data_IF_090862349431
#
_entry.id   IF_090862349431
#
_cell.length_a   1.000
_cell.length_b   1.000
_cell.length_c   1.000
_cell.angle_alpha   90.00
_cell.angle_beta   90.00
_cell.angle_gamma   90.00
#
_symmetry.space_group_name_H-M   'P 1'
#
loop_
_entity.id
_entity.type
_entity.pdbx_description
1 polymer ?
#
# COMPACT_ATOMS: atom_id res chain seq x y z
N UNK A 1 -9.15 -4.71 0.06
CA UNK A 1 -10.57 -4.15 0.73
C UNK A 1 -11.64 -4.73 0.11
N UNK A 2 -11.70 -4.28 -1.49
CA UNK A 2 -13.03 -4.77 -2.15
C UNK A 2 -12.79 -6.37 -2.15
N UNK A 3 -12.35 -7.49 -1.97
CA UNK A 3 -12.05 -8.61 -1.72
C UNK A 3 -12.74 -9.01 -0.56
N UNK A 4 -12.70 -8.43 0.73
CA UNK A 4 -13.37 -8.24 1.95
C UNK A 4 -14.83 -8.11 2.03
N UNK A 5 -15.14 -7.19 1.00
CA UNK A 5 -16.62 -6.79 0.78
C UNK A 5 -16.59 -5.26 1.08
N UNK A 6 -15.47 -4.59 1.06
CA UNK A 6 -15.60 -3.23 1.40
C UNK A 6 -14.99 -2.46 0.89
N UNK A 7 -15.67 -1.17 0.17
CA UNK A 7 -15.31 -0.21 -0.47
C UNK A 7 -14.84 1.02 0.15
N UNK A 8 -13.82 2.10 -0.05
CA UNK A 8 -13.21 3.02 0.80
C UNK A 8 -14.23 4.55 0.52
N UNK A 9 -14.51 4.67 -0.86
CA UNK A 9 -15.53 6.14 -1.56
C UNK A 9 -14.96 7.46 -1.03
N UNK A 10 -13.42 7.35 -0.41
CA UNK A 10 -12.51 8.61 -0.31
C UNK A 10 -11.33 8.32 -0.58
N UNK A 11 -10.84 7.81 -1.89
CA UNK A 11 -9.32 7.26 -1.89
C UNK A 11 -8.97 8.79 -2.90
N UNK A 12 -7.92 9.39 -2.19
CA UNK A 12 -7.21 10.42 -2.17
C UNK A 12 -5.83 10.42 -2.16
N UNK A 13 -4.85 11.74 -2.30
CA UNK A 13 -3.49 11.39 -2.04
C UNK A 13 -3.46 12.01 -0.81
N UNK A 14 -4.23 12.45 -0.33
CA UNK A 14 -4.61 13.03 1.66
C UNK A 14 -4.34 11.70 1.83
N UNK A 15 -4.97 10.32 1.63
CA UNK A 15 -5.58 9.17 2.50
C UNK A 15 -4.06 8.56 1.91
N UNK A 16 -3.33 8.47 1.27
CA UNK A 16 -2.01 7.79 0.94
C UNK A 16 -0.65 8.06 1.59
N UNK A 17 -0.52 7.42 2.63
CA UNK A 17 0.43 8.09 3.51
C UNK A 17 1.81 7.26 3.21
N UNK A 18 2.96 7.66 3.28
CA UNK A 18 4.27 6.95 3.21
C UNK A 18 4.82 6.47 4.53
N UNK A 19 5.00 5.45 5.02
CA UNK A 19 5.47 4.87 6.09
C UNK A 19 7.03 5.46 6.29
N UNK A 20 7.78 5.72 7.39
CA UNK A 20 9.09 6.14 7.32
C UNK A 20 9.83 5.28 7.14
N UNK A 21 11.15 4.89 5.88
CA UNK A 21 11.78 3.70 6.45
C UNK A 21 12.76 3.56 5.13
N UNK A 22 13.46 3.42 4.47
CA UNK A 22 14.24 2.86 3.42
C UNK A 22 13.29 2.31 2.35
N UNK A 23 12.53 1.59 2.59
CA UNK A 23 11.49 1.03 1.30
C UNK A 23 9.90 2.39 1.73
N UNK A 24 9.80 2.62 -0.15
CA UNK A 24 8.69 3.34 0.21
C UNK A 24 7.39 2.06 0.18
N UNK A 25 7.02 2.38 1.76
CA UNK A 25 5.92 1.44 1.90
C UNK A 25 4.73 2.78 1.99
N UNK A 26 3.50 2.15 1.72
CA UNK A 26 2.12 2.88 1.05
C UNK A 26 0.93 2.18 2.55
N UNK A 27 1.15 3.49 2.68
CA UNK A 27 -0.68 3.00 3.87
C UNK A 27 -1.87 4.29 3.59
N UNK A 28 -2.67 3.44 3.53
CA UNK A 28 -3.89 4.01 3.33
C UNK A 28 -4.84 4.48 5.12
N UNK A 29 -5.25 5.76 4.56
CA UNK A 29 -6.02 5.56 6.17
C UNK A 29 -7.12 6.61 5.66
N UNK A 30 -7.97 7.09 6.63
CA UNK A 30 -9.54 7.49 6.72
C UNK A 30 -10.45 6.51 6.66
N UNK A 31 -10.81 5.61 7.07
CA UNK A 31 -12.04 4.59 6.79
C UNK A 31 -13.33 4.98 7.20
N UNK A 32 -13.51 6.28 7.52
CA UNK A 32 -14.96 6.86 8.02
C UNK A 32 -16.33 7.16 7.11
N UNK A 33 -15.38 6.60 5.80
CA UNK A 33 -16.40 6.64 4.76
C UNK A 33 -16.67 5.31 4.28
N UNK A 34 -16.35 4.44 4.69
CA UNK A 34 -16.21 3.23 4.43
C UNK A 34 -17.26 2.34 3.77
N UNK A 35 -17.91 1.47 2.52
CA UNK A 35 -19.25 1.02 2.72
C UNK A 35 -18.74 -0.53 1.94
N UNK A 36 -19.91 -0.93 1.92
CA UNK A 36 -19.91 -2.44 1.33
C UNK A 36 -20.27 -2.53 -0.50
N UNK A 37 -18.75 -3.59 -0.70
CA UNK A 37 -19.27 -3.53 -2.32
C UNK A 37 -20.44 -3.91 -2.74
N UNK A 38 -20.93 -5.19 -2.25
CA UNK A 38 -22.18 -6.59 -2.55
C UNK A 38 -23.56 -5.75 -3.35
N UNK A 39 -23.38 -4.33 -2.82
CA UNK A 39 -24.66 -3.54 -3.26
C UNK A 39 -24.51 -2.05 -4.09
N UNK A 40 -25.54 -1.78 -4.29
CA UNK A 40 -25.66 -0.40 -4.77
C UNK A 40 -25.33 0.37 -3.09
N UNK A 41 -25.23 1.64 -3.25
CA UNK A 41 -24.57 2.56 -1.98
C UNK A 41 -25.93 3.70 -2.44
N UNK A 42 -26.76 4.25 -1.57
CA UNK A 42 -27.97 5.12 -1.72
C UNK A 42 -26.99 6.36 -0.69
N UNK A 43 -26.37 6.37 0.08
CA UNK A 43 -25.85 7.76 0.84
C UNK A 43 -24.91 8.18 0.19
N UNK A 44 -25.35 9.69 0.20
CA UNK A 44 -24.67 10.77 -0.34
C UNK A 44 -22.76 10.58 0.82
N UNK A 45 -21.83 10.90 -0.21
CA UNK A 45 -20.82 11.25 0.90
C UNK A 45 -20.52 13.08 1.39
N UNK A 46 -20.69 12.45 2.64
CA UNK A 46 -20.80 14.37 3.29
C UNK A 46 -19.48 15.14 2.79
N UNK A 47 -18.82 14.75 2.39
CA UNK A 47 -17.70 15.58 1.68
C UNK A 47 -16.49 15.08 1.19
N UNK A 48 -17.34 15.01 -0.23
CA UNK A 48 -16.31 14.44 -0.75
C UNK A 48 -15.11 15.51 -1.84
N UNK A 49 -13.92 15.04 -2.25
CA UNK A 49 -12.75 15.75 -2.60
C UNK A 49 -13.17 15.77 -4.13
N UNK A 50 -13.95 16.83 -4.40
CA UNK A 50 -14.99 17.01 -5.77
C UNK A 50 -13.82 16.51 -7.27
N UNK A 51 -12.28 16.32 -6.82
CA UNK A 51 -11.47 16.44 -8.19
C UNK A 51 -11.27 14.83 -8.45
N UNK A 52 -11.71 14.21 -7.11
CA UNK A 52 -11.54 12.71 -7.32
C UNK A 52 -12.98 11.81 -7.57
N UNK A 53 -14.15 12.34 -7.75
CA UNK A 53 -15.32 12.17 -7.66
C UNK A 53 -15.59 11.69 -9.26
N UNK A 54 -16.06 10.45 -9.19
CA UNK A 54 -16.52 9.42 -10.07
C UNK A 54 -17.62 10.19 -10.70
N UNK A 55 -17.89 10.26 -11.97
CA UNK A 55 -18.86 10.90 -12.68
C UNK A 55 -20.63 10.79 -12.46
N UNK A 56 -20.92 9.40 -11.83
CA UNK A 56 -22.42 9.27 -11.69
C UNK A 56 -22.97 9.58 -10.34
N UNK A 57 -21.69 9.86 -9.27
CA UNK A 57 -21.66 10.90 -8.10
C UNK A 57 -21.59 12.40 -8.63
N UNK A 58 -21.41 13.16 -9.58
CA UNK A 58 -21.91 14.17 -10.01
C UNK A 58 -22.99 14.43 -10.75
N UNK A 59 -23.61 13.26 -11.07
CA UNK A 59 -25.24 13.07 -12.12
C UNK A 59 -26.53 13.07 -10.74
N UNK A 60 -26.09 12.85 -9.51
CA UNK A 60 -26.93 12.71 -8.38
C UNK A 60 -27.82 11.54 -8.39
N UNK A 61 -27.15 10.26 -9.18
CA UNK A 61 -27.87 9.07 -9.34
C UNK A 61 -28.66 8.53 -8.20
N UNK A 62 -29.35 7.97 -7.73
CA UNK A 62 -30.12 7.27 -6.16
C UNK A 62 -28.82 6.30 -5.95
N UNK A 63 -28.41 5.79 -6.89
CA UNK A 63 -27.43 4.44 -6.18
C UNK A 63 -26.36 4.54 -7.46
N UNK A 64 -25.26 3.88 -6.82
CA UNK A 64 -24.03 4.26 -7.32
C UNK A 64 -23.34 2.52 -6.89
N UNK A 65 -22.09 2.27 -7.61
CA UNK A 65 -21.41 0.83 -6.80
C UNK A 65 -20.14 1.38 -6.44
N UNK A 66 -19.83 1.38 -4.82
CA UNK A 66 -19.00 2.22 -4.10
C UNK A 66 -17.40 1.26 -4.80
N UNK A 67 -17.70 0.11 -5.16
CA UNK A 67 -16.46 0.06 -5.80
C UNK A 67 -15.99 0.08 -6.92
N UNK A 68 -16.25 0.69 -7.97
CA UNK A 68 -15.94 1.08 -9.50
C UNK A 68 -15.80 2.79 -8.77
N UNK A 69 -16.57 3.36 -7.58
CA UNK A 69 -16.30 4.80 -7.55
C UNK A 69 -14.64 5.03 -6.99
N UNK A 70 -14.28 3.94 -6.30
CA UNK A 70 -12.62 3.75 -5.98
C UNK A 70 -11.63 3.76 -7.03
N UNK A 71 -12.21 2.80 -7.83
CA UNK A 71 -11.51 2.76 -9.29
C UNK A 71 -11.16 3.73 -10.07
N UNK A 72 -12.15 4.96 -10.42
CA UNK A 72 -12.06 5.87 -10.58
C UNK A 72 -10.99 6.81 -10.24
N UNK A 73 -11.31 6.99 -8.62
CA UNK A 73 -10.29 7.61 -8.04
C UNK A 73 -9.09 7.12 -7.97
N UNK A 74 -8.96 6.13 -7.70
CA UNK A 74 -7.37 5.22 -8.19
C UNK A 74 -6.99 5.68 -9.80
N UNK A 75 -7.53 5.67 -10.37
CA UNK A 75 -6.93 6.67 -11.81
C UNK A 75 -6.71 7.40 -11.85
N UNK A 76 -7.56 8.44 -11.02
CA UNK A 76 -7.32 9.99 -10.84
C UNK A 76 -6.12 10.20 -10.03
N UNK A 77 -5.74 9.48 -9.06
CA UNK A 77 -4.68 9.26 -8.48
C UNK A 77 -3.55 8.89 -9.33
N UNK A 78 -3.23 7.84 -10.01
CA UNK A 78 -2.38 7.10 -11.04
C UNK A 78 -1.88 8.46 -12.11
N UNK A 79 -2.88 8.90 -12.76
CA UNK A 79 -2.76 10.01 -13.59
C UNK A 79 -2.16 11.06 -12.74
N UNK A 80 -2.21 11.45 -12.13
CA UNK A 80 -1.16 12.32 -10.89
C UNK A 80 -0.07 11.90 -10.50
N UNK A 81 0.31 10.91 -10.12
CA UNK A 81 1.47 9.76 -9.64
C UNK A 81 2.55 10.34 -11.34
N UNK A 82 1.59 9.69 -12.52
CA UNK A 82 2.58 9.54 -13.67
C UNK A 82 2.73 10.98 -14.19
N UNK A 83 2.13 12.08 -14.30
CA UNK A 83 2.34 13.22 -14.51
C UNK A 83 2.50 14.26 -13.61
N UNK A 84 2.47 14.31 -12.47
CA UNK A 84 2.13 15.57 -11.59
C UNK A 84 1.42 16.57 -11.81
N UNK A 85 0.16 15.88 -12.72
CA UNK A 85 -1.06 17.01 -12.60
C UNK A 85 -2.31 16.15 -12.32
N UNK A 86 -3.63 17.10 -12.27
CA UNK A 86 -4.63 16.31 -11.93
C UNK A 86 -5.65 16.05 -13.30
N UNK A 87 -5.99 15.16 -13.57
CA UNK A 87 -6.49 14.80 -15.06
C UNK A 87 -7.79 15.75 -15.31
N UNK A 88 -8.36 16.32 -14.44
CA UNK A 88 -9.85 16.88 -14.77
C UNK A 88 -9.60 18.26 -13.66
N UNK A 89 -9.64 19.40 -14.68
CA UNK A 89 -9.77 20.74 -14.31
C UNK A 89 -11.17 20.99 -13.94
N UNK A 90 -12.36 20.72 -13.62
CA UNK A 90 -13.76 21.30 -13.44
C UNK A 90 -14.45 19.99 -13.64
N UNK A 91 -15.65 19.85 -13.45
CA UNK A 91 -17.05 19.16 -13.29
C UNK A 91 -17.39 18.62 -14.49
N UNK A 92 -17.17 19.50 -15.54
CA UNK A 92 -17.59 19.05 -17.29
C UNK A 92 -16.52 17.97 -17.49
N UNK A 93 -15.23 18.60 -17.49
CA UNK A 93 -14.20 17.41 -17.87
C UNK A 93 -14.47 16.26 -17.32
N UNK A 94 -14.80 16.08 -16.01
CA UNK A 94 -15.00 14.92 -15.20
C UNK A 94 -16.11 14.13 -16.14
N UNK A 95 -17.59 14.93 -16.30
CA UNK A 95 -18.45 14.04 -17.14
C UNK A 95 -18.04 14.27 -18.67
N UNK A 96 -17.54 14.47 -18.74
CA UNK A 96 -16.86 14.02 -20.50
C UNK A 96 -15.75 12.70 -20.39
N UNK A 97 -15.26 12.59 -19.25
CA UNK A 97 -13.59 11.46 -19.11
C UNK A 97 -12.93 12.45 -19.81
N UNK A 98 -12.66 13.64 -20.05
CA UNK A 98 -12.26 14.47 -20.81
C UNK A 98 -10.32 14.60 -20.21
N UNK A 99 -9.68 14.12 -20.41
CA UNK A 99 -8.26 13.91 -19.99
C UNK A 99 -6.96 13.88 -20.99
N UNK A 100 -5.82 14.51 -20.83
CA UNK A 100 -4.49 14.09 -21.41
C UNK A 100 -3.87 13.63 -21.18
N UNK A 101 -3.03 12.89 -21.73
CA UNK A 101 -1.49 12.45 -21.30
C UNK A 101 -0.39 12.80 -22.11
N UNK A 102 0.74 12.95 -21.55
CA UNK A 102 2.10 13.10 -22.16
C UNK A 102 2.42 11.68 -23.23
N UNK A 103 2.82 12.14 -24.50
CA UNK A 103 2.45 11.18 -25.64
C UNK A 103 4.25 9.71 -25.18
N UNK A 104 4.97 10.62 -24.43
CA UNK A 104 6.07 9.78 -23.75
C UNK A 104 5.70 8.89 -22.84
N UNK A 105 4.10 9.03 -22.41
CA UNK A 105 4.29 8.24 -21.09
C UNK A 105 4.51 6.62 -21.81
N UNK A 106 4.74 5.16 -21.23
CA UNK A 106 4.76 4.08 -21.47
C UNK A 106 3.14 3.49 -22.16
N UNK A 107 3.08 3.12 -22.90
CA UNK A 107 1.73 2.77 -23.78
C UNK A 107 1.08 1.36 -22.45
N UNK A 108 1.74 0.99 -22.20
CA UNK A 108 0.78 0.37 -21.02
C UNK A 108 0.20 0.98 -19.74
N UNK A 109 1.14 2.01 -19.21
CA UNK A 109 0.47 2.91 -18.11
C UNK A 109 -0.55 3.67 -18.75
N UNK A 110 -0.49 4.60 -20.00
CA UNK A 110 -1.60 5.33 -20.54
C UNK A 110 -2.94 4.23 -20.86
N UNK A 111 -3.14 3.51 -21.02
CA UNK A 111 -4.23 2.34 -21.14
C UNK A 111 -4.63 1.93 -19.79
N UNK A 112 -3.53 1.64 -19.11
CA UNK A 112 -4.27 1.46 -17.53
C UNK A 112 -5.44 2.66 -17.20
N UNK A 113 -4.45 4.42 -17.45
CA UNK A 113 -5.34 4.92 -16.89
C UNK A 113 -6.20 5.18 -17.37
N UNK A 114 -6.35 4.78 -18.92
CA UNK A 114 -7.52 5.25 -19.83
C UNK A 114 -8.57 4.24 -18.82
N UNK A 115 -8.61 2.83 -18.62
CA UNK A 115 -9.23 1.77 -18.77
C UNK A 115 -10.29 2.05 -16.98
N UNK A 116 -9.10 2.51 -15.64
CA UNK A 116 -9.99 3.10 -15.04
C UNK A 116 -10.75 4.31 -14.83
N UNK A 117 -10.60 5.38 -15.52
CA UNK A 117 -11.35 6.78 -15.73
C UNK A 117 -12.43 6.42 -16.83
N UNK A 118 -12.83 5.33 -17.08
CA UNK A 118 -14.13 4.99 -18.35
C UNK A 118 -15.97 5.54 -17.45
N UNK A 119 -15.78 6.45 -18.30
CA UNK A 119 -17.50 7.30 -18.04
C UNK A 119 -18.66 6.26 -17.70
N UNK A 120 -18.71 4.99 -18.10
CA UNK A 120 -19.41 3.66 -18.04
C UNK A 120 -18.85 3.49 -16.72
N UNK A 121 -19.37 2.61 -15.19
CA UNK A 121 -18.93 2.21 -14.51
C UNK A 121 -18.67 0.81 -14.87
N UNK A 122 -19.65 0.05 -15.36
CA UNK A 122 -19.44 -1.30 -15.62
C UNK A 122 -18.04 -1.77 -16.43
N UNK A 123 -17.82 -0.15 -17.51
CA UNK A 123 -16.59 -1.20 -18.21
C UNK A 123 -15.14 -0.77 -17.49
N UNK A 124 -14.77 -0.18 -16.42
CA UNK A 124 -13.85 0.22 -15.29
C UNK A 124 -13.60 -1.78 -14.61
N UNK A 125 -11.91 -1.50 -14.84
CA UNK A 125 -11.79 -2.84 -14.44
C UNK A 125 -11.42 -3.10 -13.06
N UNK A 126 -11.73 -4.17 -12.39
CA UNK A 126 -11.71 -4.58 -10.85
C UNK A 126 -10.42 -4.46 -10.46
N UNK A 127 -10.11 -4.08 -9.05
CA UNK A 127 -8.92 -3.96 -8.37
C UNK A 127 -8.55 -4.73 -8.61
N UNK A 128 -8.85 -6.43 -9.00
CA UNK A 128 -7.85 -7.82 -8.92
C UNK A 128 -7.57 -7.41 -10.46
N UNK A 129 -8.46 -7.10 -11.24
CA UNK A 129 -7.71 -6.83 -13.09
C UNK A 129 -6.77 -5.66 -13.03
N UNK A 130 -6.49 -4.60 -12.21
CA UNK A 130 -5.63 -3.38 -12.07
C UNK A 130 -4.66 -4.03 -11.88
N UNK A 131 -4.55 -4.79 -10.63
CA UNK A 131 -2.85 -5.43 -9.84
C UNK A 131 -3.00 -6.24 -10.63
N UNK A 132 -2.96 -6.96 -12.01
CA UNK A 132 -2.96 -8.52 -12.39
C UNK A 132 -2.76 -7.62 -14.02
N UNK A 133 -2.47 -6.21 -14.06
CA UNK A 133 -2.51 -5.51 -15.73
C UNK A 133 -0.81 -5.70 -15.91
N UNK A 134 -0.60 -5.99 -16.73
CA UNK A 134 0.48 -5.87 -17.52
C UNK A 134 1.64 -4.73 -17.50
N UNK A 135 1.12 -3.59 -17.20
CA UNK A 135 1.78 -2.35 -16.77
C UNK A 135 2.41 -2.54 -14.93
N UNK A 136 1.37 -3.00 -14.16
CA UNK A 136 1.59 -3.33 -13.17
C UNK A 136 2.18 -4.52 -12.65
N UNK A 137 2.70 -5.27 -13.40
CA UNK A 137 3.52 -6.37 -13.67
C UNK A 137 4.69 -6.30 -13.77
N UNK A 138 4.77 -5.81 -14.55
CA UNK A 138 6.55 -5.24 -15.15
C UNK A 138 6.76 -4.02 -14.37
N UNK A 139 5.91 -3.46 -13.87
CA UNK A 139 6.95 -2.73 -12.79
C UNK A 139 7.72 -2.93 -11.79
N UNK A 140 6.72 -3.87 -11.16
CA UNK A 140 7.45 -4.73 -10.14
C UNK A 140 8.59 -5.94 -10.36
N UNK A 141 8.90 -6.14 -11.63
CA UNK A 141 10.02 -7.11 -11.40
C UNK A 141 10.51 -6.44 -11.61
N UNK A 142 10.82 -5.12 -12.28
CA UNK A 142 11.96 -4.16 -11.88
C UNK A 142 12.43 -3.73 -10.61
N UNK A 143 11.88 -4.20 -9.82
CA UNK A 143 11.58 -3.01 -8.72
C UNK A 143 12.45 -4.25 -7.70
N UNK A 144 13.28 -4.84 -8.46
CA UNK A 144 13.64 -5.91 -7.52
C UNK A 144 12.69 -6.75 -6.29
N UNK A 145 11.64 -6.37 -6.32
CA UNK A 145 10.41 -7.46 -5.29
C UNK A 145 10.13 -7.79 -6.49
N UNK A 146 9.36 -9.10 -7.03
CA UNK A 146 8.67 -9.47 -7.63
C UNK A 146 7.24 -9.45 -6.96
N UNK A 147 6.28 -9.29 -7.92
CA UNK A 147 4.65 -8.52 -7.37
C UNK A 147 4.39 -10.63 -7.20
N UNK A 148 5.23 -11.59 -6.98
CA UNK A 148 4.82 -12.48 -5.69
C UNK A 148 4.00 -12.17 -4.77
N UNK A 149 4.21 -11.04 -4.06
CA UNK A 149 3.25 -10.38 -3.31
C UNK A 149 2.10 -9.96 -2.94
N UNK A 150 1.77 -9.08 -4.15
CA UNK A 150 0.53 -9.05 -4.82
C UNK A 150 -0.54 -9.99 -5.25
N UNK A 151 -0.01 -11.15 -6.34
CA UNK A 151 -0.45 -12.59 -6.52
C UNK A 151 -0.84 -13.11 -5.49
N UNK A 152 -0.29 -12.91 -4.07
CA UNK A 152 -0.88 -13.19 -3.02
C UNK A 152 -1.04 -11.70 -2.07
N UNK A 153 -1.89 -11.17 -2.43
CA UNK A 153 -2.59 -10.50 -1.40
C UNK A 153 -2.57 -11.34 -0.44
N UNK A 154 -1.63 -10.91 1.10
CA UNK A 154 -1.67 -11.29 2.09
C UNK A 154 -3.13 -11.42 2.74
N UNK A 155 -3.82 -12.93 2.28
CA UNK A 155 -4.81 -13.32 3.09
C UNK A 155 -3.96 -14.00 4.22
N UNK A 156 -3.00 -13.41 4.89
CA UNK A 156 -3.36 -13.55 6.44
C UNK A 156 -4.80 -13.12 6.69
N UNK A 157 -5.51 -14.30 6.44
CA UNK A 157 -6.61 -13.99 7.38
C UNK A 157 -5.82 -13.77 8.41
N UNK A 158 -6.64 -12.32 9.55
CA UNK A 158 -6.27 -11.45 10.28
C UNK A 158 -5.95 -13.09 11.20
N UNK A 159 -4.60 -13.22 11.62
CA UNK A 159 -4.19 -14.55 12.67
C UNK A 159 -4.36 -13.66 14.08
N UNK A 160 -5.78 -14.66 14.87
CA UNK A 160 -6.05 -14.10 15.75
C UNK A 160 -4.56 -13.64 16.98
N UNK A 161 -4.71 -12.77 17.50
CA UNK A 161 -3.35 -12.25 18.26
C UNK A 161 -2.59 -12.49 18.90
N UNK A 162 -1.62 -13.06 18.75
CA UNK A 162 -0.98 -13.94 19.85
C UNK A 162 0.11 -13.39 20.26
N UNK A 163 -0.26 -13.02 22.05
CA UNK A 163 0.01 -12.43 23.37
C UNK A 163 2.18 -12.94 22.76
N UNK A 164 3.05 -12.84 22.20
CA UNK A 164 4.41 -12.69 22.63
C UNK A 164 5.24 -12.86 24.24
N UNK A 165 5.30 -13.81 24.46
CA UNK A 165 5.68 -14.00 25.85
C UNK A 165 6.94 -12.76 26.61
N UNK A 166 7.32 -12.12 25.77
CA UNK A 166 8.41 -11.32 26.10
C UNK A 166 7.60 -9.46 26.36
N UNK A 167 6.75 -9.91 25.36
CA UNK A 167 5.76 -8.48 25.42
C UNK A 167 4.50 -8.49 26.52
N UNK A 168 4.70 -9.85 27.11
CA UNK A 168 3.57 -10.06 28.22
C UNK A 168 4.72 -9.57 29.26
N UNK A 169 5.74 -10.07 29.02
CA UNK A 169 6.71 -10.00 30.43
C UNK A 169 7.15 -8.18 30.89
N UNK A 170 7.01 -7.82 29.84
CA UNK A 170 7.06 -6.05 30.02
C UNK A 170 5.91 -5.36 30.60
N UNK A 171 4.53 -6.12 29.69
CA UNK A 171 3.43 -5.62 30.41
C UNK A 171 2.87 -5.94 31.98
N UNK A 172 3.68 -7.23 32.71
CA UNK A 172 3.67 -7.83 33.59
C UNK A 172 4.42 -6.92 34.58
N UNK A 173 5.72 -6.19 34.30
CA UNK A 173 6.84 -5.02 34.96
C UNK A 173 6.30 -3.78 35.17
N UNK A 174 5.22 -3.97 34.24
CA UNK A 174 4.67 -2.50 34.43
C UNK A 174 3.17 -2.38 35.25
N UNK A 175 2.83 -3.54 35.50
CA UNK A 175 1.86 -3.90 36.80
C UNK A 175 0.03 -4.45 35.84
N UNK A 176 0.35 -5.24 34.64
CA UNK A 176 -0.62 -5.20 33.87
C UNK A 176 -0.87 -6.78 34.41
N UNK A 177 -2.01 -7.23 34.72
CA UNK A 177 -2.32 -8.76 34.85
C UNK A 177 -1.87 -10.09 33.95
N UNK A 178 -0.91 -10.76 34.36
CA UNK A 178 -0.92 -11.52 32.96
C UNK A 178 -2.15 -12.01 31.87
N UNK A 179 -3.11 -12.81 32.86
CA UNK A 179 -4.09 -13.34 32.50
C UNK A 179 -5.05 -12.06 32.03
N UNK A 180 -5.27 -11.00 32.64
CA UNK A 180 -6.07 -10.08 31.89
C UNK A 180 -5.68 -9.77 30.34
N UNK A 181 -4.32 -9.68 30.17
CA UNK A 181 -3.39 -9.03 28.96
C UNK A 181 -3.98 -10.26 27.77
N UNK A 182 -3.38 -11.51 28.41
CA UNK A 182 -4.00 -12.65 27.28
C UNK A 182 -5.30 -12.35 27.50
N UNK A 183 -6.56 -12.62 28.16
CA UNK A 183 -7.77 -12.21 27.82
C UNK A 183 -8.14 -11.53 27.04
N UNK A 184 -7.56 -9.82 27.38
CA UNK A 184 -7.86 -8.48 26.70
C UNK A 184 -7.55 -9.17 25.11
N UNK A 185 -6.31 -9.69 24.53
CA UNK A 185 -5.88 -10.05 23.18
C UNK A 185 -6.91 -10.89 22.73
N UNK A 186 -7.11 -11.84 23.58
CA UNK A 186 -7.84 -13.23 22.59
C UNK A 186 -9.10 -12.78 22.49
N UNK A 187 -9.32 -11.82 22.97
CA UNK A 187 -10.89 -11.02 22.77
C UNK A 187 -11.10 -10.11 22.12
N UNK A 188 -9.86 -9.53 21.29
CA UNK A 188 -9.88 -8.52 20.62
C UNK A 188 -10.12 -7.08 21.25
N UNK A 189 -10.23 -6.79 22.74
CA UNK A 189 -10.84 -5.78 23.44
C UNK A 189 -10.50 -4.65 22.49
N UNK A 190 -9.44 -3.99 22.29
CA UNK A 190 -9.44 -2.97 21.20
C UNK A 190 -9.49 -1.89 22.67
N UNK A 191 -8.58 -2.05 24.15
CA UNK A 191 -8.81 -1.13 25.46
C UNK A 191 -7.14 -1.03 25.32
N UNK A 192 -6.95 -0.38 26.78
CA UNK A 192 -5.61 0.23 27.57
C UNK A 192 -4.30 -0.82 27.50
N UNK A 193 -4.60 -2.06 27.93
CA UNK A 193 -3.98 -3.57 27.36
C UNK A 193 -3.69 -3.90 26.50
N UNK A 194 -4.86 -3.88 25.17
CA UNK A 194 -3.46 -4.70 23.80
C UNK A 194 -3.38 -3.39 23.23
N UNK A 195 -3.80 -2.55 23.55
CA UNK A 195 -3.58 -1.14 23.37
C UNK A 195 -1.72 -0.83 23.22
N UNK A 196 -1.22 -1.23 24.83
CA UNK A 196 0.15 -1.34 25.10
C UNK A 196 0.73 -2.74 24.72
N UNK A 197 0.01 -3.58 24.26
CA UNK A 197 0.54 -4.87 24.18
C UNK A 197 0.73 -4.65 22.56
N UNK A 198 -0.03 -3.78 21.76
CA UNK A 198 0.55 -3.98 20.06
C UNK A 198 1.33 -2.60 19.76
N UNK A 199 1.77 -1.88 20.44
CA UNK A 199 2.83 -0.83 20.71
C UNK A 199 3.97 -1.21 20.86
N UNK A 200 4.39 -2.37 22.01
CA UNK A 200 5.23 -3.05 22.42
C UNK A 200 5.85 -3.72 21.27
N UNK A 201 4.72 -4.66 20.81
CA UNK A 201 4.78 -5.54 20.02
C UNK A 201 5.84 -4.96 18.78
N UNK A 202 5.11 -4.37 18.38
CA UNK A 202 5.58 -3.54 16.97
C UNK A 202 6.87 -2.64 17.56
N UNK A 203 6.89 -2.11 18.63
CA UNK A 203 8.57 -1.60 18.76
C UNK A 203 9.91 -2.17 18.60
N UNK A 204 9.38 -3.58 19.58
CA UNK A 204 10.30 -4.93 19.12
C UNK A 204 10.64 -5.23 17.77
N UNK A 205 9.55 -5.72 16.88
CA UNK A 205 9.78 -5.66 15.40
C UNK A 205 10.47 -4.55 15.24
N UNK A 206 10.13 -3.45 15.18
CA UNK A 206 10.87 -2.30 14.42
C UNK A 206 12.54 -2.68 14.91
N UNK A 207 12.80 -2.72 15.82
CA UNK A 207 14.27 -2.80 16.68
C UNK A 207 15.02 -4.21 16.14
N UNK A 208 14.11 -5.09 16.28
CA UNK A 208 14.30 -5.98 15.20
C UNK A 208 14.66 -6.36 13.76
N UNK A 209 13.68 -5.44 13.13
CA UNK A 209 14.19 -4.65 12.08
C UNK A 209 15.21 -4.28 11.32
N UNK A 210 15.63 -3.31 12.56
CA UNK A 210 16.90 -2.42 12.10
C UNK A 210 17.97 -3.28 12.78
N UNK A 211 17.85 -4.06 13.74
CA UNK A 211 19.14 -4.37 13.64
C UNK A 211 19.54 -5.98 12.35
N UNK A 212 18.38 -6.28 12.06
CA UNK A 212 18.79 -7.30 10.57
C UNK A 212 19.24 -6.63 9.45
N UNK A 213 18.53 -5.07 9.28
CA UNK A 213 19.11 -4.03 8.28
C UNK A 213 20.37 -3.80 8.64
N UNK A 214 21.15 -3.17 9.55
CA UNK A 214 22.11 -2.89 10.24
C UNK A 214 23.39 -4.01 10.28
N UNK A 215 22.68 -5.52 10.34
CA UNK A 215 23.63 -6.58 10.31
C UNK A 215 24.10 -6.50 8.68
N UNK A 216 22.93 -6.79 7.80
CA UNK A 216 22.91 -7.16 6.49
C UNK A 216 24.04 -6.13 5.95
N UNK A 217 24.37 -4.78 6.41
CA UNK A 217 25.07 -4.18 5.80
C UNK A 217 26.27 -3.89 6.32
N UNK A 218 26.88 -4.23 7.29
CA UNK A 218 28.15 -4.82 8.14
C UNK A 218 28.25 -6.14 6.81
N UNK A 219 28.01 -6.67 6.98
CA UNK A 219 28.42 -8.26 6.15
C UNK A 219 28.50 -8.09 4.99
N UNK A 220 27.54 -6.54 3.84
CA UNK A 220 27.98 -6.45 2.42
C UNK A 220 29.25 -5.42 2.37
N UNK A 221 29.44 -4.63 3.92
CA UNK A 221 31.19 -4.31 3.15
C UNK A 221 31.97 -4.61 4.15
N UNK A 222 31.94 -6.37 4.65
CA UNK A 222 32.96 -7.07 4.68
C UNK A 222 33.01 -7.78 3.50
N UNK A 223 32.13 -8.18 2.80
CA UNK A 223 32.39 -8.66 1.26
C UNK A 223 33.01 -7.99 0.64
N UNK A 224 32.91 -6.42 0.37
CA UNK A 224 33.60 -5.64 -0.45
C UNK A 224 34.98 -4.95 -0.01
N UNK A 225 35.22 -5.71 1.04
CA UNK A 225 36.69 -4.91 1.58
C UNK A 225 37.20 -6.42 1.22
N UNK A 226 36.94 -7.83 0.84
CA UNK A 226 37.63 -8.56 1.27
C UNK A 226 38.05 -9.26 -0.30
N UNK A 227 37.16 -8.46 -1.29
CA UNK A 227 37.32 -8.55 -2.67
C UNK A 227 38.22 -7.37 -2.64
N UNK A 228 38.69 -6.15 -2.13
CA UNK A 228 40.06 -5.06 -2.25
C UNK A 228 40.92 -6.03 -1.99
N UNK A 229 41.48 -7.00 -0.82
CA UNK A 229 42.60 -7.64 -0.83
C UNK A 229 43.21 -8.74 -1.52
N UNK A 230 41.84 -9.15 -2.05
CA UNK A 230 42.88 -10.26 -3.15
C UNK A 230 43.56 -10.21 -4.26
N UNK A 231 44.02 -8.29 -4.65
CA UNK A 231 44.72 -8.11 -5.38
C UNK A 231 46.32 -7.67 -5.11
N UNK A 232 46.69 -8.06 -4.24
CA UNK A 232 48.13 -7.75 -3.92
C UNK A 232 48.93 -8.57 -3.62
N UNK A 233 49.25 -9.50 -4.09
CA UNK A 233 49.89 -10.11 -3.89
C UNK A 233 50.61 -11.22 -5.21
N UNK A 234 51.11 -10.83 -5.99
CA UNK A 234 51.96 -11.37 -7.11
C UNK A 234 52.76 -10.62 -8.02
N UNK A 235 54.16 -10.03 -7.81
CA UNK A 235 54.73 -9.70 -8.52
C UNK A 235 55.92 -9.49 -7.62
N UNK A 236 57.62 -10.50 -8.13
CA UNK A 236 58.54 -10.20 -7.17
C UNK A 236 59.52 -11.75 -7.77
N UNK A 237 59.96 -11.91 -8.40
CA UNK A 237 61.19 -12.85 -9.12
C UNK A 237 61.53 -13.05 -10.06
N UNK A 238 62.48 -13.00 -11.06
CA UNK A 238 63.14 -13.52 -11.77
C UNK A 238 63.65 -12.47 -13.29
N UNK A 239 64.61 -12.02 -13.40
CA UNK A 239 65.68 -12.62 -13.40
C UNK A 239 66.71 -12.10 -14.13
N UNK A 240 68.35 -11.88 -14.18
CA UNK A 240 69.37 -11.50 -14.01
C UNK A 240 69.86 -12.67 -15.32
N UNK A 241 70.46 -12.50 -15.68
CA UNK A 241 71.85 -13.02 -16.98
C UNK A 241 70.95 -12.61 -18.25
#
# INVERSE_FOLDING_TARGET
MHNNGVCHRDLSLDNILLAAGPRCNIKLVDFDTCGPTGRPLTRKIERPSPIYLAPELLAASPEYQGAQTDIWALGVICHVLLTGKFPFVDEAAIRAAQFDLPPDLPVGAAELVHSMLRLDPSARPSADAVCTSAWVLAGSELAGGGLGGIGKLSTSTWAAPKVDPQVLGQLVAMGAPAKAVQAAVDEDLHNELTTTHFLLERRRQREFESAKLAAEAEMAEGDEAAAEGDGAEGDGAEGDA
#
